data_IF_712043389969
#
_entry.id   IF_712043389969
#
_cell.length_a   1.000
_cell.length_b   1.000
_cell.length_c   1.000
_cell.angle_alpha   90.00
_cell.angle_beta   90.00
_cell.angle_gamma   90.00
#
_symmetry.space_group_name_H-M   'P 1'
#
loop_
_entity.id
_entity.type
_entity.pdbx_description
1 polymer ?
#
# COMPACT_ATOMS: atom_id res chain seq x y z
N UNK A 1 -12.21 -32.95 -49.50
CA UNK A 1 -10.21 -32.82 -48.80
C UNK A 1 -10.20 -31.31 -47.96
N UNK A 2 -11.64 -31.23 -47.11
CA UNK A 2 -11.62 -29.55 -46.57
C UNK A 2 -10.70 -29.47 -44.96
N UNK A 3 -9.81 -28.88 -45.22
CA UNK A 3 -9.06 -28.96 -44.65
C UNK A 3 -9.71 -27.61 -43.52
N UNK A 4 -10.08 -28.43 -42.01
CA UNK A 4 -10.64 -27.02 -40.88
C UNK A 4 -9.50 -26.46 -40.41
N UNK A 5 -9.08 -25.53 -40.77
CA UNK A 5 -8.39 -24.35 -40.43
C UNK A 5 -9.09 -23.84 -38.90
N UNK A 6 -8.64 -25.04 -37.96
CA UNK A 6 -9.15 -23.98 -36.70
C UNK A 6 -8.08 -23.03 -36.08
N UNK A 7 -8.18 -21.87 -36.39
CA UNK A 7 -7.38 -20.87 -36.40
C UNK A 7 -7.37 -20.84 -34.40
N UNK A 8 -5.83 -21.52 -34.23
CA UNK A 8 -5.35 -21.50 -32.75
C UNK A 8 -5.64 -19.65 -32.28
N UNK A 9 -6.34 -19.41 -31.52
CA UNK A 9 -5.96 -18.28 -31.18
C UNK A 9 -4.86 -17.99 -30.19
N UNK A 10 -3.95 -18.31 -30.60
CA UNK A 10 -2.82 -17.76 -29.53
C UNK A 10 -3.21 -16.81 -28.83
N UNK A 11 -3.20 -16.66 -27.06
CA UNK A 11 -3.05 -16.05 -26.62
C UNK A 11 -2.32 -14.70 -26.65
N UNK A 12 -2.84 -13.62 -27.55
CA UNK A 12 -2.47 -12.67 -28.17
C UNK A 12 -1.56 -12.09 -26.67
N UNK A 13 -0.27 -12.40 -26.69
CA UNK A 13 0.89 -11.51 -26.01
C UNK A 13 0.37 -10.13 -25.94
N UNK A 14 -0.04 -9.99 -24.73
CA UNK A 14 -0.54 -8.19 -24.33
C UNK A 14 1.11 -7.69 -24.65
N UNK A 15 0.61 -6.13 -25.39
CA UNK A 15 2.24 -5.47 -25.40
C UNK A 15 2.59 -5.11 -23.95
N UNK A 16 3.61 -5.41 -23.24
CA UNK A 16 4.00 -5.10 -21.69
C UNK A 16 3.85 -3.72 -21.76
N UNK A 17 4.09 -2.64 -22.03
CA UNK A 17 3.76 -1.19 -21.98
C UNK A 17 2.36 -1.41 -22.22
N UNK A 18 1.21 -1.62 -22.80
CA UNK A 18 -0.32 -1.61 -22.67
C UNK A 18 -0.28 -2.08 -21.11
N UNK A 19 0.32 -2.96 -20.91
CA UNK A 19 0.17 -3.78 -19.40
C UNK A 19 0.47 -2.97 -17.66
N UNK A 20 1.26 -2.10 -18.42
CA UNK A 20 2.13 -1.20 -17.50
C UNK A 20 1.50 -0.19 -17.73
N UNK A 21 0.94 0.57 -18.62
CA UNK A 21 -0.13 1.80 -18.51
C UNK A 21 -1.50 1.41 -18.03
N UNK A 22 -1.94 0.18 -18.14
CA UNK A 22 -3.32 -0.07 -17.58
C UNK A 22 -2.94 -0.10 -15.85
N UNK A 23 -2.02 -0.60 -15.23
CA UNK A 23 -1.55 -0.43 -14.11
C UNK A 23 -1.41 0.93 -13.47
N UNK A 24 -0.55 2.02 -14.22
CA UNK A 24 -0.32 2.91 -14.35
C UNK A 24 -2.12 4.16 -13.60
N UNK A 25 -2.76 3.96 -14.76
CA UNK A 25 -3.83 4.36 -14.91
C UNK A 25 -5.11 3.75 -13.49
N UNK A 26 -5.22 2.81 -13.45
CA UNK A 26 -5.36 1.92 -12.67
C UNK A 26 -4.87 2.84 -10.71
N UNK A 27 -3.70 2.49 -10.50
CA UNK A 27 -3.40 3.30 -9.49
C UNK A 27 -3.26 4.80 -9.24
N UNK A 28 -3.63 5.81 -10.39
CA UNK A 28 -4.26 6.96 -10.47
C UNK A 28 -5.15 6.93 -10.00
N UNK A 29 -6.43 6.54 -11.23
CA UNK A 29 -7.82 5.98 -9.95
C UNK A 29 -8.31 5.97 -8.57
N UNK A 30 -7.42 4.94 -7.93
CA UNK A 30 -7.01 4.21 -6.90
C UNK A 30 -6.70 5.51 -5.63
N UNK A 31 -6.43 6.26 -6.62
CA UNK A 31 -6.07 7.57 -5.18
C UNK A 31 -7.01 8.35 -5.10
N UNK A 32 -7.77 8.95 -6.70
CA UNK A 32 -8.74 9.84 -6.52
C UNK A 32 -9.97 9.33 -6.00
N UNK A 33 -9.94 8.00 -5.93
CA UNK A 33 -11.44 7.46 -5.16
C UNK A 33 -11.18 7.17 -3.97
N UNK A 34 -9.77 6.98 -3.51
CA UNK A 34 -9.28 6.68 -1.80
C UNK A 34 -9.43 8.25 -1.18
N UNK A 35 -9.18 9.24 -2.32
CA UNK A 35 -9.77 10.71 -1.71
C UNK A 35 -11.22 10.98 -1.28
N UNK A 36 -12.05 10.41 -2.44
CA UNK A 36 -13.09 11.00 -2.54
C UNK A 36 -13.76 10.58 -1.63
N UNK A 37 -13.65 9.20 -1.04
CA UNK A 37 -14.33 8.49 0.19
C UNK A 37 -13.77 9.26 1.44
N UNK A 38 -12.35 9.35 1.72
CA UNK A 38 -12.08 9.77 3.00
C UNK A 38 -12.68 11.57 3.29
N UNK A 39 -12.37 12.55 2.09
CA UNK A 39 -13.49 13.88 1.66
C UNK A 39 -14.61 13.61 2.52
N UNK A 40 -15.80 12.11 1.66
CA UNK A 40 -17.17 12.05 2.31
C UNK A 40 -16.72 11.87 3.40
N UNK A 41 -16.15 10.93 4.10
CA UNK A 41 -16.14 10.22 5.20
C UNK A 41 -15.94 11.90 6.71
N UNK A 42 -14.54 12.39 6.39
CA UNK A 42 -14.44 13.65 7.23
C UNK A 42 -15.97 14.57 7.28
N UNK A 43 -16.35 15.09 5.98
CA UNK A 43 -17.35 15.50 6.18
C UNK A 43 -18.83 15.43 6.64
N UNK A 44 -18.48 14.19 6.96
CA UNK A 44 -19.73 13.77 7.36
C UNK A 44 -19.99 13.69 9.29
N UNK A 45 -21.25 14.46 9.11
CA UNK A 45 -21.46 14.69 10.20
C UNK A 45 -21.69 13.78 11.38
N UNK A 46 -21.32 13.74 12.88
CA UNK A 46 -21.17 12.61 13.66
C UNK A 46 -19.61 11.74 12.92
N UNK A 47 -18.99 12.16 11.97
CA UNK A 47 -18.06 11.29 11.59
C UNK A 47 -16.72 12.13 11.88
N UNK A 48 -15.96 13.12 11.36
CA UNK A 48 -15.27 14.05 11.45
C UNK A 48 -13.87 13.28 12.12
N UNK A 49 -13.24 14.37 12.96
CA UNK A 49 -12.03 14.30 13.40
C UNK A 49 -11.92 12.78 14.12
N UNK A 50 -12.98 12.79 14.94
CA UNK A 50 -12.93 11.31 15.39
C UNK A 50 -13.14 10.21 15.11
N UNK A 51 -14.17 10.23 14.19
CA UNK A 51 -14.08 8.82 13.04
C UNK A 51 -12.82 8.68 12.33
N UNK A 52 -12.43 9.87 11.69
CA UNK A 52 -11.18 9.20 10.73
C UNK A 52 -10.13 9.19 11.98
N UNK A 53 -9.96 9.17 13.05
CA UNK A 53 -9.10 8.32 13.93
C UNK A 53 -9.35 7.26 14.14
N UNK A 54 -10.20 7.07 14.52
CA UNK A 54 -11.19 4.98 14.74
C UNK A 54 -11.00 4.52 13.55
N UNK A 55 -11.21 5.03 12.45
CA UNK A 55 -11.05 4.30 11.16
C UNK A 55 -9.45 4.26 10.60
N UNK A 56 -8.66 4.94 10.99
CA UNK A 56 -7.31 5.22 10.79
C UNK A 56 -6.64 4.21 11.95
N UNK A 57 -7.01 4.06 12.94
CA UNK A 57 -6.12 3.08 13.73
C UNK A 57 -6.08 1.87 13.25
N UNK A 58 -7.81 1.44 13.09
CA UNK A 58 -8.06 -0.18 12.76
C UNK A 58 -7.73 -0.18 11.84
N UNK A 59 -7.54 0.61 10.47
CA UNK A 59 -6.87 0.56 9.05
C UNK A 59 -5.54 0.27 9.48
N UNK A 60 -4.84 0.49 9.87
CA UNK A 60 -3.47 1.16 9.89
C UNK A 60 -2.77 -0.03 10.56
N UNK A 61 -3.23 -0.93 11.43
CA UNK A 61 -2.66 -2.39 11.70
C UNK A 61 -3.45 -3.53 10.41
N UNK A 62 -4.24 -3.04 9.87
CA UNK A 62 -4.85 -3.98 8.88
C UNK A 62 -3.72 -4.07 7.63
N UNK A 63 -3.16 -2.33 7.38
CA UNK A 63 -2.60 -1.97 6.14
C UNK A 63 -1.38 -2.71 6.65
N UNK A 64 -0.50 -3.09 8.17
CA UNK A 64 0.24 -3.85 8.37
C UNK A 64 0.26 -5.34 7.78
N UNK A 65 -0.63 -5.66 7.80
CA UNK A 65 -1.00 -7.27 7.79
C UNK A 65 -1.01 -7.46 6.15
N UNK A 66 -1.73 -6.02 5.38
CA UNK A 66 -1.70 -6.06 3.95
C UNK A 66 -0.50 -5.72 3.65
N UNK A 67 0.51 -5.52 4.37
CA UNK A 67 2.02 -4.87 3.35
C UNK A 67 2.79 -6.25 3.29
N UNK A 68 2.24 -7.32 4.40
CA UNK A 68 3.07 -8.30 3.93
C UNK A 68 2.59 -9.53 2.77
N UNK A 69 1.39 -9.47 2.32
CA UNK A 69 0.50 -10.44 1.47
C UNK A 69 0.43 -9.65 0.30
N UNK A 70 0.24 -8.12 -0.08
CA UNK A 70 0.41 -7.72 -0.59
C UNK A 70 1.22 -7.33 -2.04
N UNK A 71 2.55 -7.08 -1.29
CA UNK A 71 4.06 -6.44 -2.13
C UNK A 71 4.78 -8.01 -1.93
N UNK A 72 5.11 -8.57 -1.21
CA UNK A 72 6.01 -9.71 -1.44
C UNK A 72 5.54 -10.68 -2.07
N UNK A 73 4.70 -11.56 -1.45
CA UNK A 73 3.62 -12.26 -2.34
C UNK A 73 3.64 -12.71 -3.96
N UNK A 74 2.84 -11.30 -4.58
CA UNK A 74 2.47 -11.47 -6.35
C UNK A 74 3.75 -11.52 -6.69
N UNK A 75 4.85 -10.50 -6.19
CA UNK A 75 6.36 -10.64 -7.18
C UNK A 75 7.14 -12.08 -6.74
N UNK A 76 7.17 -12.49 -5.51
CA UNK A 76 7.74 -13.73 -5.52
C UNK A 76 7.08 -14.93 -6.48
N UNK A 77 5.44 -14.90 -6.63
CA UNK A 77 4.52 -15.97 -7.18
C UNK A 77 4.77 -15.33 -8.93
N UNK A 78 4.82 -13.70 -9.38
CA UNK A 78 4.93 -13.68 -10.37
C UNK A 78 6.51 -14.29 -11.04
N UNK A 79 7.49 -13.67 -10.08
CA UNK A 79 8.73 -14.35 -10.53
C UNK A 79 9.15 -15.56 -10.93
N UNK A 80 8.39 -16.62 -9.74
CA UNK A 80 8.35 -18.11 -10.04
C UNK A 80 7.64 -18.66 -10.92
N UNK A 81 6.60 -18.08 -11.47
CA UNK A 81 5.53 -18.36 -11.99
C UNK A 81 6.06 -17.76 -13.57
N UNK A 82 6.89 -17.17 -13.69
CA UNK A 82 7.62 -16.54 -15.35
C UNK A 82 8.88 -17.51 -15.42
N UNK A 83 9.80 -17.65 -14.34
CA UNK A 83 10.56 -18.05 -14.11
C UNK A 83 10.45 -19.75 -15.17
N UNK A 84 8.92 -20.46 -14.49
CA UNK A 84 8.80 -21.83 -15.42
C UNK A 84 8.15 -21.83 -16.89
N UNK A 85 7.57 -20.52 -17.07
CA UNK A 85 7.10 -20.44 -18.10
C UNK A 85 7.78 -20.51 -19.21
N UNK A 86 8.95 -19.61 -18.96
CA UNK A 86 10.35 -19.25 -19.94
C UNK A 86 10.85 -20.09 -20.33
N UNK A 87 10.62 -21.28 -19.38
CA UNK A 87 11.26 -22.65 -20.41
C UNK A 87 10.43 -23.68 -20.78
N UNK A 88 9.34 -23.13 -20.76
CA UNK A 88 8.09 -24.06 -21.13
C UNK A 88 7.31 -24.82 -20.14
N UNK A 89 7.71 -25.08 -19.16
CA UNK A 89 7.29 -25.81 -17.95
C UNK A 89 5.68 -25.25 -17.34
N UNK A 90 4.60 -25.03 -18.79
CA UNK A 90 3.00 -24.47 -17.72
C UNK A 90 2.96 -25.16 -16.88
N UNK A 91 2.92 -27.04 -16.39
CA UNK A 91 2.94 -27.78 -15.66
C UNK A 91 3.50 -26.99 -14.47
N UNK A 92 4.45 -26.97 -14.37
CA UNK A 92 5.28 -26.33 -13.01
C UNK A 92 4.53 -25.10 -12.60
N UNK A 93 4.71 -24.65 -13.67
CA UNK A 93 4.27 -22.84 -13.43
C UNK A 93 2.64 -22.71 -12.48
N UNK A 94 1.95 -23.80 -12.86
CA UNK A 94 0.61 -23.79 -12.54
C UNK A 94 0.67 -24.69 -11.12
N UNK A 95 1.43 -25.11 -11.06
CA UNK A 95 1.84 -26.29 -9.79
C UNK A 95 2.17 -24.86 -8.48
N UNK A 96 3.46 -24.55 -8.78
CA UNK A 96 3.64 -23.38 -8.45
C UNK A 96 2.33 -22.59 -7.31
N UNK A 97 1.68 -21.95 -8.62
CA UNK A 97 0.28 -21.20 -8.44
C UNK A 97 -0.48 -22.13 -6.92
N UNK A 98 -0.84 -23.51 -7.48
CA UNK A 98 -1.55 -24.28 -6.40
C UNK A 98 -1.41 -24.29 -4.65
N UNK A 99 0.60 -24.65 -5.20
CA UNK A 99 1.06 -24.56 -3.65
C UNK A 99 0.92 -22.98 -3.21
N UNK A 100 1.26 -21.91 -3.84
CA UNK A 100 1.14 -20.53 -3.23
C UNK A 100 -0.04 -20.62 -2.34
N UNK A 101 -1.18 -20.94 -3.61
CA UNK A 101 -2.69 -19.98 -2.68
C UNK A 101 -3.18 -21.38 -1.90
N UNK A 102 -2.69 -22.61 -1.99
CA UNK A 102 -3.02 -23.02 -0.58
C UNK A 102 -2.10 -22.39 0.59
N UNK A 103 -0.84 -22.56 0.44
CA UNK A 103 0.00 -21.77 1.87
C UNK A 103 -0.34 -20.07 2.08
N UNK A 104 -0.58 -19.51 1.03
CA UNK A 104 -1.22 -18.45 1.68
C UNK A 104 -2.81 -17.75 2.14
N UNK A 105 -3.80 -18.63 1.73
CA UNK A 105 -5.05 -19.32 2.29
C UNK A 105 -4.87 -19.37 3.69
N UNK A 106 -4.01 -20.57 4.14
CA UNK A 106 -3.82 -20.82 5.20
C UNK A 106 -3.08 -19.66 6.30
N UNK A 107 -2.02 -18.87 5.99
CA UNK A 107 -1.35 -17.97 6.33
C UNK A 107 -2.61 -16.67 6.44
N UNK A 108 -3.63 -16.43 5.77
CA UNK A 108 -4.21 -15.87 5.49
C UNK A 108 -5.30 -15.81 6.70
N UNK A 109 -5.83 -17.11 6.79
CA UNK A 109 -6.97 -17.79 7.65
C UNK A 109 -6.23 -16.96 9.00
N UNK A 110 -5.30 -17.78 9.57
CA UNK A 110 -4.66 -17.24 10.65
C UNK A 110 -4.73 -16.22 11.02
N UNK A 111 -3.96 -15.38 9.82
CA UNK A 111 -3.96 -13.49 10.09
C UNK A 111 -5.40 -13.06 10.48
N UNK A 112 -6.16 -13.46 10.04
CA UNK A 112 -7.22 -13.18 10.08
C UNK A 112 -8.23 -13.43 11.81
N UNK A 113 -8.32 -14.49 12.08
CA UNK A 113 -8.29 -14.71 13.10
C UNK A 113 -7.56 -14.25 13.87
N UNK A 114 -6.37 -14.11 13.90
CA UNK A 114 -5.25 -13.40 14.62
C UNK A 114 -5.95 -11.92 15.38
N UNK A 115 -6.61 -11.32 14.08
CA UNK A 115 -6.67 -9.92 14.15
C UNK A 115 -7.95 -9.70 14.81
N UNK A 116 -9.15 -10.88 14.17
CA UNK A 116 -10.39 -11.17 14.78
C UNK A 116 -10.23 -11.25 16.53
N UNK A 117 -9.67 -11.90 17.01
CA UNK A 117 -9.92 -12.42 18.53
C UNK A 117 -8.29 -11.31 19.31
N UNK A 118 -7.35 -10.81 18.24
CA UNK A 118 -6.65 -9.71 19.00
C UNK A 118 -7.20 -8.22 18.69
N UNK A 119 -8.26 -7.82 18.12
CA UNK A 119 -8.51 -6.79 18.16
C UNK A 119 -9.13 -6.05 19.23
N UNK A 120 -9.37 -6.73 20.54
CA UNK A 120 -9.93 -5.79 21.81
C UNK A 120 -8.11 -5.94 22.34
N UNK A 121 -7.45 -6.56 22.28
CA UNK A 121 -6.10 -6.42 23.05
C UNK A 121 -5.35 -4.89 22.06
N UNK A 122 -5.34 -5.29 21.02
CA UNK A 122 -4.79 -4.15 20.18
C UNK A 122 -5.40 -2.54 20.39
N UNK A 123 -6.71 -2.72 20.52
CA UNK A 123 -7.37 -1.93 20.71
C UNK A 123 -7.30 -0.92 21.93
N UNK A 124 -7.13 -1.68 22.86
CA UNK A 124 -7.23 -1.41 24.06
C UNK A 124 -5.85 -1.11 24.91
N UNK A 125 -5.24 -1.91 24.88
CA UNK A 125 -3.75 -1.96 25.29
C UNK A 125 -2.81 -1.07 24.17
N UNK A 126 -2.58 -1.97 22.92
CA UNK A 126 -1.48 -1.03 22.40
C UNK A 126 -1.90 0.52 21.68
N UNK A 127 -2.93 0.55 20.97
CA UNK A 127 -3.95 1.68 20.50
C UNK A 127 -3.87 2.72 21.72
N UNK A 128 -5.15 2.34 22.91
CA UNK A 128 -5.52 2.94 23.75
C UNK A 128 -6.53 4.00 23.16
N UNK A 129 -7.14 3.68 21.54
CA UNK A 129 -8.38 3.61 20.98
C UNK A 129 -9.85 2.54 21.46
N UNK A 130 -10.00 2.52 22.05
CA UNK A 130 -10.94 1.37 22.68
C UNK A 130 -12.22 0.68 21.39
N UNK A 131 -12.67 1.80 21.04
CA UNK A 131 -13.47 2.12 19.68
C UNK A 131 -13.07 1.39 18.55
N UNK A 132 -11.66 1.34 18.20
CA UNK A 132 -10.88 0.76 16.95
C UNK A 132 -11.59 -0.26 16.72
N UNK A 133 -11.44 -1.08 18.05
CA UNK A 133 -12.14 -2.82 17.92
C UNK A 133 -13.04 -3.04 17.28
N UNK A 134 -14.43 -2.10 16.70
CA UNK A 134 -14.94 -2.89 15.86
C UNK A 134 -14.46 -2.69 14.20
N UNK A 135 -13.62 -1.77 14.50
CA UNK A 135 -13.03 -1.40 12.55
C UNK A 135 -12.03 -2.79 12.22
N UNK A 136 -11.68 -3.18 13.41
CA UNK A 136 -10.34 -4.15 13.29
C UNK A 136 -10.99 -5.72 12.89
N UNK A 137 -12.31 -5.93 13.80
CA UNK A 137 -13.00 -6.80 13.41
C UNK A 137 -13.41 -7.04 12.04
N UNK A 138 -14.14 -5.79 11.64
CA UNK A 138 -15.31 -5.87 10.34
C UNK A 138 -13.93 -6.12 9.24
N UNK A 139 -12.79 -5.51 9.63
CA UNK A 139 -11.13 -5.96 8.51
C UNK A 139 -10.96 -6.93 8.87
N UNK A 140 -10.97 -7.17 9.86
CA UNK A 140 -10.36 -9.31 10.02
C UNK A 140 -10.08 -10.05 8.35
N UNK A 141 -11.84 -10.21 8.20
CA UNK A 141 -12.44 -10.96 6.74
C UNK A 141 -11.33 -10.93 5.45
N UNK A 142 -11.09 -9.46 5.38
CA UNK A 142 -10.43 -8.83 4.35
C UNK A 142 -8.54 -9.08 4.28
N UNK A 143 -8.38 -9.78 5.27
CA UNK A 143 -6.45 -10.22 5.77
C UNK A 143 -7.07 -11.35 4.59
N UNK A 144 -7.56 -12.28 5.23
CA UNK A 144 -8.20 -13.45 4.06
C UNK A 144 -7.61 -13.23 2.55
N UNK A 145 -8.60 -12.49 2.35
CA UNK A 145 -9.10 -12.65 0.76
C UNK A 145 -8.07 -11.67 0.11
N UNK A 146 -7.27 -10.85 0.84
CA UNK A 146 -6.13 -10.34 0.40
C UNK A 146 -5.29 -11.31 0.06
N UNK A 147 -5.00 -11.89 1.18
CA UNK A 147 -3.72 -12.75 0.56
C UNK A 147 -3.87 -13.97 -0.37
N UNK A 148 -5.23 -14.35 -0.34
CA UNK A 148 -5.28 -15.22 -1.73
C UNK A 148 -5.64 -14.53 -3.14
N UNK A 149 -6.18 -13.27 -3.07
CA UNK A 149 -6.20 -12.67 -4.07
C UNK A 149 -4.70 -12.28 -4.67
N UNK A 150 -3.79 -11.46 -4.03
CA UNK A 150 -2.35 -11.54 -4.08
C UNK A 150 -1.61 -12.80 -4.91
N UNK A 151 -2.40 -13.58 -4.28
CA UNK A 151 -1.06 -14.94 -4.76
C UNK A 151 -1.93 -15.00 -6.32
N UNK A 152 -3.15 -15.11 -6.60
CA UNK A 152 -3.63 -14.76 -7.86
C UNK A 152 -3.26 -13.61 -9.09
N UNK A 153 -2.98 -12.45 -8.39
CA UNK A 153 -2.74 -11.43 -9.24
C UNK A 153 -1.18 -11.78 -9.49
N UNK A 154 -0.27 -12.36 -8.56
CA UNK A 154 0.72 -12.74 -8.78
C UNK A 154 1.12 -13.79 -10.02
N UNK A 155 0.64 -14.62 -10.54
CA UNK A 155 0.33 -15.69 -11.15
C UNK A 155 -0.37 -15.30 -12.26
N UNK A 156 -1.21 -14.05 -12.69
CA UNK A 156 -1.03 -13.53 -13.99
C UNK A 156 -0.46 -12.23 -14.25
N UNK A 157 0.45 -12.01 -13.40
CA UNK A 157 1.37 -10.94 -13.91
C UNK A 157 2.87 -12.04 -14.00
N UNK A 158 2.66 -13.09 -13.75
CA UNK A 158 3.80 -14.21 -13.91
C UNK A 158 3.75 -14.55 -15.52
N UNK A 159 2.24 -14.32 -15.70
CA UNK A 159 1.94 -15.17 -17.33
C UNK A 159 1.58 -13.17 -18.07
N UNK A 160 2.32 -12.73 -17.55
CA UNK A 160 2.22 -10.95 -18.07
C UNK A 160 0.42 -10.69 -19.11
N UNK A 161 0.24 -11.02 -17.52
CA UNK A 161 -1.46 -10.05 -17.84
C UNK A 161 -1.68 -9.59 -16.90
N UNK A 162 -0.93 -8.34 -16.80
CA UNK A 162 -1.58 -7.51 -15.90
C UNK A 162 -2.29 -6.63 -16.17
N UNK A 163 -3.13 -6.60 -16.91
CA UNK A 163 -4.77 -5.94 -17.12
C UNK A 163 -5.45 -6.74 -16.21
N UNK A 164 -5.30 -7.30 -15.91
CA UNK A 164 -6.02 -8.68 -14.88
C UNK A 164 -6.52 -8.34 -13.77
N UNK A 165 -4.96 -7.93 -13.41
CA UNK A 165 -4.71 -7.06 -11.89
C UNK A 165 -4.91 -5.95 -11.42
N UNK A 166 -4.58 -4.60 -12.78
CA UNK A 166 -4.97 -3.65 -12.90
C UNK A 166 -6.86 -3.08 -12.69
N UNK A 167 -7.44 -4.61 -13.16
CA UNK A 167 -8.83 -4.08 -13.47
C UNK A 167 -9.34 -4.84 -12.05
N UNK A 168 -8.75 -5.78 -11.51
CA UNK A 168 -9.08 -6.32 -10.01
C UNK A 168 -9.02 -5.24 -8.74
N UNK A 169 -8.15 -4.58 -8.90
CA UNK A 169 -7.77 -3.59 -7.62
C UNK A 169 -8.75 -1.94 -8.14
N UNK A 170 -8.60 -1.82 -9.35
CA UNK A 170 -9.97 -0.95 -9.98
C UNK A 170 -11.05 -0.95 -9.28
N UNK A 171 -11.67 -2.34 -9.82
CA UNK A 171 -13.21 -2.95 -9.24
C UNK A 171 -12.80 -2.94 -7.83
N UNK A 172 -12.15 -3.23 -7.11
CA UNK A 172 -12.13 -3.43 -5.68
C UNK A 172 -11.93 -1.79 -4.84
N UNK A 173 -11.38 -1.09 -5.48
CA UNK A 173 -11.16 0.33 -5.12
C UNK A 173 -13.23 1.46 -5.66
N UNK A 174 -13.41 0.71 -6.43
CA UNK A 174 -14.72 1.67 -6.98
C UNK A 174 -15.95 0.85 -5.78
N UNK A 175 -15.72 -0.41 -6.01
CA UNK A 175 -16.84 -0.93 -4.74
C UNK A 175 -16.47 -0.24 -3.25
N UNK A 176 -14.92 -0.38 -2.94
CA UNK A 176 -14.63 0.18 -1.86
C UNK A 176 -15.20 1.97 -1.35
N UNK A 177 -15.17 2.29 -2.28
CA UNK A 177 -15.60 3.81 -2.75
C UNK A 177 -16.97 3.89 -2.66
N UNK A 178 -17.77 3.24 -3.28
CA UNK A 178 -19.32 2.96 -3.31
C UNK A 178 -19.79 2.69 -1.68
N UNK A 179 -19.29 1.26 -1.07
CA UNK A 179 -20.02 0.65 -0.35
C UNK A 179 -19.69 1.13 0.83
N UNK A 180 -18.83 2.17 1.22
CA UNK A 180 -18.01 3.15 2.00
C UNK A 180 -19.29 3.96 2.66
N UNK A 181 -19.64 4.90 1.41
CA UNK A 181 -20.93 5.83 1.24
C UNK A 181 -21.51 4.87 2.15
N UNK A 182 -22.31 3.95 1.31
CA UNK A 182 -23.58 3.82 1.13
C UNK A 182 -23.57 3.08 2.54
N UNK A 183 -23.00 2.17 3.17
CA UNK A 183 -22.94 1.48 4.78
C UNK A 183 -22.96 2.78 5.69
N UNK A 184 -22.00 3.43 5.62
CA UNK A 184 -21.88 4.93 6.48
C UNK A 184 -23.29 5.33 6.62
N UNK A 185 -24.06 5.76 5.72
CA UNK A 185 -25.44 6.59 5.13
C UNK A 185 -26.39 5.92 6.10
N UNK A 186 -26.54 3.95 5.64
CA UNK A 186 -27.47 3.34 6.25
C UNK A 186 -26.76 2.98 7.86
N UNK A 187 -25.99 3.25 8.64
CA UNK A 187 -25.42 3.05 9.59
C UNK A 187 -25.58 4.26 10.78
N UNK A 188 -25.62 5.56 9.56
CA UNK A 188 -26.17 6.77 10.67
C UNK A 188 -27.31 6.90 10.63
N UNK A 189 -28.07 6.08 9.83
CA UNK A 189 -29.61 6.43 10.09
C UNK A 189 -30.22 5.82 11.48
N UNK A 190 -29.20 4.14 10.86
CA UNK A 190 -29.71 3.03 12.04
C UNK A 190 -29.59 3.49 13.61
N UNK A 191 -27.69 3.68 13.65
CA UNK A 191 -27.32 4.28 14.84
C UNK A 191 -27.09 5.46 15.36
N UNK A 192 -28.08 6.12 14.78
CA UNK A 192 -28.41 7.72 15.46
C UNK A 192 -26.66 8.64 15.08
N UNK A 193 -26.46 8.60 14.54
CA UNK A 193 -25.20 9.12 13.68
C UNK A 193 -23.94 8.57 14.89
N UNK A 194 -24.10 7.37 15.63
CA UNK A 194 -22.56 6.77 16.28
C UNK A 194 -21.69 7.11 15.33
N UNK A 195 -20.22 7.39 15.69
CA UNK A 195 -19.09 7.70 15.12
C UNK A 195 -18.27 5.97 15.06
N UNK A 196 -18.55 5.10 16.14
CA UNK A 196 -17.68 4.10 16.59
C UNK A 196 -18.60 3.05 15.24
N UNK A 197 -20.04 2.83 15.35
CA UNK A 197 -20.65 2.13 13.70
C UNK A 197 -20.26 2.43 12.59
N UNK A 198 -20.18 3.98 12.73
CA UNK A 198 -19.84 4.52 11.20
C UNK A 198 -18.58 4.11 10.43
N UNK A 199 -18.01 4.21 11.48
CA UNK A 199 -16.46 3.60 11.56
C UNK A 199 -16.31 1.84 11.13
N UNK A 200 -16.89 1.51 11.67
CA UNK A 200 -17.36 0.39 11.91
C UNK A 200 -17.75 -0.48 10.17
N UNK A 201 -19.04 0.26 9.90
CA UNK A 201 -19.52 0.56 8.66
C UNK A 201 -18.46 0.39 7.90
N UNK A 202 -17.70 1.97 7.69
CA UNK A 202 -16.64 2.36 6.72
C UNK A 202 -15.32 1.42 6.19
N UNK A 203 -15.28 0.49 7.27
CA UNK A 203 -14.03 -0.56 7.37
C UNK A 203 -14.96 -1.52 6.57
N UNK A 204 -16.20 -2.54 7.53
CA UNK A 204 -16.63 -3.34 6.55
C UNK A 204 -17.01 -3.08 5.10
N UNK A 205 -17.21 -1.95 4.28
CA UNK A 205 -17.15 -1.96 3.11
C UNK A 205 -15.99 -2.20 2.40
N UNK A 206 -14.45 -1.96 3.04
CA UNK A 206 -13.58 -2.72 2.38
C UNK A 206 -13.13 -3.77 2.13
N UNK A 207 -13.95 -4.89 3.56
CA UNK A 207 -13.57 -6.36 3.48
C UNK A 207 -14.59 -6.70 2.64
N UNK A 208 -15.86 -5.91 2.01
CA UNK A 208 -16.88 -6.22 0.80
C UNK A 208 -16.10 -6.25 -0.08
N UNK A 209 -15.34 -5.22 -0.75
CA UNK A 209 -14.70 -4.63 -1.46
C UNK A 209 -13.52 -5.81 -2.01
N UNK A 210 -12.26 -6.00 -1.09
CA UNK A 210 -11.70 -7.16 -0.94
C UNK A 210 -12.44 -8.62 -1.63
N UNK A 211 -13.49 -8.73 -1.33
CA UNK A 211 -13.82 -10.00 -1.15
C UNK A 211 -14.85 -9.87 -3.03
N UNK A 212 -15.36 -8.80 -3.37
CA UNK A 212 -15.17 -8.76 -5.18
C UNK A 212 -14.44 -8.36 -6.05
N UNK A 213 -13.05 -7.71 -5.16
CA UNK A 213 -11.72 -8.47 -6.00
C UNK A 213 -11.36 -9.49 -6.34
N UNK A 214 -11.48 -10.35 -5.18
CA UNK A 214 -11.33 -11.81 -5.33
C UNK A 214 -12.02 -12.18 -6.33
N UNK A 215 -12.95 -12.46 -6.63
CA UNK A 215 -14.28 -12.74 -6.88
C UNK A 215 -14.12 -12.70 -8.12
N UNK A 216 -13.46 -11.65 -8.65
CA UNK A 216 -13.61 -11.22 -10.46
C UNK A 216 -12.24 -11.87 -10.60
N UNK A 217 -11.20 -12.31 -10.04
CA UNK A 217 -9.90 -12.88 -10.09
C UNK A 217 -10.08 -14.36 -10.13
N UNK A 218 -11.42 -14.53 -9.40
CA UNK A 218 -11.70 -16.48 -9.83
C UNK A 218 -12.29 -16.28 -10.73
N UNK A 219 -13.29 -15.51 -11.05
CA UNK A 219 -14.32 -15.67 -12.18
C UNK A 219 -13.38 -15.53 -13.51
N UNK A 220 -12.02 -14.57 -13.56
CA UNK A 220 -11.69 -14.81 -14.43
C UNK A 220 -10.51 -16.35 -14.94
N UNK A 221 -10.39 -16.47 -13.53
CA UNK A 221 -9.58 -17.99 -13.54
C UNK A 221 -9.94 -19.00 -14.12
N UNK A 222 -11.62 -18.82 -13.94
CA UNK A 222 -12.51 -20.08 -14.23
C UNK A 222 -12.91 -19.91 -15.62
N UNK A 223 -13.20 -18.75 -16.45
CA UNK A 223 -13.21 -18.41 -17.30
C UNK A 223 -12.42 -18.91 -18.41
N UNK A 224 -10.75 -18.50 -18.06
CA UNK A 224 -9.40 -19.31 -18.70
C UNK A 224 -8.84 -20.78 -18.48
N UNK A 225 -9.41 -21.35 -17.19
CA UNK A 225 -9.01 -22.58 -17.18
C UNK A 225 -8.75 -23.86 -18.38
N UNK A 226 -9.95 -23.67 -19.06
CA UNK A 226 -9.70 -24.40 -20.33
C UNK A 226 -8.45 -24.29 -21.00
N UNK A 227 -8.08 -22.87 -20.93
CA UNK A 227 -6.75 -22.55 -22.37
C UNK A 227 -5.50 -23.05 -21.18
N UNK A 228 -5.53 -22.75 -19.98
CA UNK A 228 -4.64 -23.21 -19.08
C UNK A 228 -4.48 -24.85 -18.99
N UNK A 229 -5.65 -25.41 -19.22
CA UNK A 229 -5.38 -27.09 -19.13
C UNK A 229 -4.90 -27.45 -20.32
N UNK A 230 -5.00 -26.29 -21.60
CA UNK A 230 -4.29 -27.41 -22.82
C UNK A 230 -2.73 -26.70 -23.07
N UNK A 231 -2.46 -25.45 -21.98
CA UNK A 231 -1.11 -25.10 -21.99
C UNK A 231 -0.32 -26.25 -21.11
N UNK A 232 -1.13 -26.72 -19.67
CA UNK A 232 -0.16 -28.01 -19.35
C UNK A 232 -0.46 -29.12 -20.37
N UNK A 233 -1.21 -29.57 -20.71
CA UNK A 233 -1.14 -30.81 -21.59
C UNK A 233 -0.02 -30.58 -22.77
N UNK A 234 0.45 -29.58 -23.38
CA UNK A 234 1.64 -29.15 -24.37
C UNK A 234 2.88 -29.00 -23.08
N UNK A 235 2.78 -29.41 -22.04
CA UNK A 235 3.95 -29.03 -21.43
C UNK A 235 5.55 -30.16 -21.41
N UNK A 236 6.30 -29.79 -22.23
CA UNK A 236 6.81 -30.33 -22.54
C UNK A 236 8.47 -30.72 -21.71
N UNK A 237 8.85 -29.77 -21.01
CA UNK A 237 9.85 -29.40 -19.90
C UNK A 237 9.24 -29.12 -18.55
N UNK A 238 8.71 -30.50 -17.85
CA UNK A 238 8.00 -30.46 -16.63
C UNK A 238 9.13 -30.77 -15.60
N UNK A 239 9.74 -30.31 -14.36
CA UNK A 239 10.30 -30.58 -13.68
C UNK A 239 9.73 -30.53 -12.10
N UNK A 240 9.57 -31.83 -11.97
CA UNK A 240 8.94 -32.42 -10.77
C UNK A 240 9.25 -31.00 -9.58
N UNK A 241 9.29 -30.58 -8.55
CA UNK A 241 9.87 -30.11 -7.66
C UNK A 241 8.77 -30.24 -5.87
N UNK A 242 9.03 -30.69 -4.92
CA UNK A 242 8.22 -31.30 -3.77
C UNK A 242 7.94 -30.05 -3.07
N UNK A 243 6.58 -30.34 -2.44
CA UNK A 243 5.69 -28.75 -2.04
C UNK A 243 7.02 -28.22 -1.36
N UNK A 244 7.37 -28.21 -0.33
CA UNK A 244 7.86 -28.24 0.74
C UNK A 244 9.74 -27.29 0.27
N UNK A 245 10.05 -27.83 -0.83
CA UNK A 245 10.98 -26.54 -1.83
C UNK A 245 10.20 -25.39 -2.28
N UNK A 246 8.51 -25.44 -3.05
CA UNK A 246 8.03 -24.71 -3.53
C UNK A 246 8.26 -23.70 -2.28
N UNK A 247 7.24 -24.43 -1.42
CA UNK A 247 7.29 -23.43 -0.13
C UNK A 247 8.51 -22.23 0.28
N UNK A 248 9.49 -23.17 0.33
CA UNK A 248 10.74 -22.89 0.63
C UNK A 248 11.52 -21.03 -0.47
N UNK A 249 11.59 -21.86 -1.53
CA UNK A 249 11.24 -20.67 -2.67
C UNK A 249 10.25 -19.55 -2.50
N UNK A 250 9.23 -19.65 -2.30
CA UNK A 250 8.20 -19.07 -2.21
C UNK A 250 8.42 -17.85 -1.07
N UNK A 251 8.75 -18.30 -0.22
CA UNK A 251 9.27 -17.57 1.48
C UNK A 251 10.42 -16.63 1.02
N UNK A 252 11.80 -17.70 0.86
CA UNK A 252 12.69 -17.04 0.73
C UNK A 252 13.10 -15.50 -0.61
N UNK A 253 11.81 -15.78 -1.37
CA UNK A 253 11.81 -14.57 -2.18
C UNK A 253 10.54 -13.58 -1.93
N UNK A 254 9.55 -13.70 -1.34
CA UNK A 254 8.53 -13.27 -0.78
C UNK A 254 9.13 -12.12 0.94
N UNK A 255 9.74 -12.88 1.54
CA UNK A 255 10.13 -11.96 3.07
C UNK A 255 11.27 -11.31 3.03
N UNK A 256 12.16 -11.10 1.84
CA UNK A 256 12.82 -9.78 1.86
C UNK A 256 12.12 -8.90 1.33
N UNK A 257 11.28 -9.23 -0.13
CA UNK A 257 10.48 -8.19 -0.36
C UNK A 257 9.22 -7.26 0.57
N UNK A 258 8.88 -8.42 1.35
CA UNK A 258 7.52 -8.11 2.58
C UNK A 258 8.26 -6.87 3.47
N UNK A 259 9.85 -7.35 4.04
CA UNK A 259 10.50 -7.05 4.90
C UNK A 259 10.55 -5.00 5.25
N UNK A 260 10.76 -4.91 3.75
CA UNK A 260 11.04 -3.56 2.97
C UNK A 260 9.61 -3.02 3.58
N UNK A 261 8.51 -3.49 3.00
CA UNK A 261 7.09 -2.98 3.16
C UNK A 261 6.48 -3.18 4.16
N UNK A 262 7.08 -4.13 5.11
CA UNK A 262 6.37 -3.89 6.69
C UNK A 262 7.08 -2.96 7.25
N UNK A 263 8.45 -2.63 7.33
CA UNK A 263 9.57 -1.51 7.78
C UNK A 263 8.68 -0.10 7.36
N UNK A 264 8.17 0.11 6.54
CA UNK A 264 8.02 0.98 5.51
C UNK A 264 5.93 1.06 6.41
N UNK A 265 5.62 0.18 7.01
CA UNK A 265 4.15 0.19 7.28
C UNK A 265 4.39 0.79 8.98
N UNK A 266 5.84 0.09 9.15
CA UNK A 266 5.84 0.07 10.83
C UNK A 266 5.84 1.75 10.92
N UNK A 267 7.02 2.33 10.09
CA UNK A 267 6.89 3.61 10.35
C UNK A 267 5.96 4.75 10.72
N UNK A 268 4.85 4.35 9.97
CA UNK A 268 3.09 4.74 10.14
C UNK A 268 2.96 4.38 11.17
N UNK A 269 3.06 3.42 11.64
CA UNK A 269 2.16 2.45 12.76
C UNK A 269 2.68 2.98 14.53
N UNK A 270 4.43 2.88 14.23
CA UNK A 270 5.14 3.63 15.50
C UNK A 270 4.44 5.49 15.79
N UNK A 271 3.48 6.31 14.79
CA UNK A 271 2.62 6.96 14.96
C UNK A 271 1.16 7.05 15.40
N UNK A 272 0.98 5.92 15.09
CA UNK A 272 -0.42 5.32 15.86
C UNK A 272 -0.19 4.93 16.96
N UNK A 273 1.19 3.88 17.47
CA UNK A 273 1.08 3.54 18.91
C UNK A 273 1.42 4.69 19.88
N UNK A 274 2.44 5.81 19.31
CA UNK A 274 3.29 6.32 20.15
C UNK A 274 2.35 8.19 20.60
N UNK A 275 1.65 8.39 19.76
CA UNK A 275 0.92 9.69 19.47
C UNK A 275 0.05 9.99 20.37
N UNK A 276 -1.31 9.04 20.12
CA UNK A 276 -2.35 8.85 20.96
C UNK A 276 -1.58 8.88 22.57
N UNK A 277 -1.19 7.64 22.97
CA UNK A 277 -0.51 7.44 24.37
C UNK A 277 0.10 8.72 25.26
N UNK A 278 0.57 9.65 24.15
CA UNK A 278 1.81 10.97 24.89
C UNK A 278 1.07 11.97 24.95
N UNK A 279 0.10 12.01 23.74
CA UNK A 279 -1.17 13.41 23.90
C UNK A 279 -2.04 12.93 25.22
N UNK A 280 -2.28 11.89 25.91
CA UNK A 280 -3.42 11.78 26.48
C UNK A 280 -2.45 12.02 28.02
N UNK A 281 -1.45 12.22 28.31
CA UNK A 281 -0.57 12.55 29.14
C UNK A 281 -0.90 14.14 29.74
N UNK A 282 -1.07 14.59 28.89
CA UNK A 282 -1.07 16.51 28.44
C UNK A 282 -2.40 16.80 28.13
N UNK A 283 -3.42 15.87 27.82
CA UNK A 283 -4.61 16.40 27.42
C UNK A 283 -5.84 15.38 27.45
N UNK A 284 -7.36 15.55 27.50
CA UNK A 284 -8.08 14.77 27.46
C UNK A 284 -8.31 13.23 26.65
N UNK A 285 -8.86 12.37 26.92
CA UNK A 285 -8.59 11.38 25.69
C UNK A 285 -9.15 11.89 24.44
N UNK A 286 -10.47 12.20 24.14
CA UNK A 286 -10.87 12.54 23.27
C UNK A 286 -10.57 13.69 22.70
N UNK A 287 -9.41 14.87 23.00
CA UNK A 287 -8.32 15.50 22.53
C UNK A 287 -7.70 15.16 21.73
N UNK A 288 -7.13 14.00 22.30
CA UNK A 288 -6.18 12.75 22.30
C UNK A 288 -6.52 12.58 20.61
N UNK A 289 -7.20 11.56 20.67
CA UNK A 289 -7.89 10.81 19.60
C UNK A 289 -8.17 11.88 18.65
N UNK A 290 -8.88 12.83 18.92
CA UNK A 290 -9.57 13.91 17.76
C UNK A 290 -8.02 14.48 17.25
N UNK A 291 -6.89 14.56 17.59
CA UNK A 291 -5.53 14.87 17.40
C UNK A 291 -4.40 14.09 16.66
N UNK A 292 -5.04 12.68 16.71
CA UNK A 292 -4.42 12.47 15.86
C UNK A 292 -5.38 11.63 14.63
N UNK A 293 -6.82 11.64 14.79
CA UNK A 293 -7.50 11.69 13.84
C UNK A 293 -7.11 12.86 12.84
N UNK A 294 -6.85 14.31 12.89
CA UNK A 294 -6.35 15.17 12.46
C UNK A 294 -5.33 14.47 11.33
N UNK A 295 -3.92 14.02 12.17
CA UNK A 295 -2.72 13.37 11.65
C UNK A 295 -3.05 12.68 10.42
N UNK A 296 -3.14 11.76 10.75
CA UNK A 296 -3.98 10.12 10.04
C UNK A 296 -5.06 10.49 9.06
N UNK A 297 -6.23 10.86 9.42
CA UNK A 297 -7.31 10.94 8.29
C UNK A 297 -6.72 12.01 7.07
N UNK A 298 -6.73 13.81 7.51
CA UNK A 298 -6.99 14.93 6.60
C UNK A 298 -5.34 14.83 6.28
N UNK A 299 -4.70 15.18 7.62
CA UNK A 299 -3.14 15.48 6.77
C UNK A 299 -2.54 14.66 5.94
N UNK A 300 -2.45 13.41 6.49
CA UNK A 300 -1.99 12.15 5.88
C UNK A 300 -2.33 11.98 4.14
N UNK A 301 -3.56 12.29 4.40
CA UNK A 301 -4.64 11.97 2.91
C UNK A 301 -3.94 13.29 2.13
N UNK A 302 -3.85 14.50 2.69
CA UNK A 302 -3.79 15.37 1.70
C UNK A 302 -2.22 15.78 0.85
N UNK A 303 -1.17 15.20 1.99
CA UNK A 303 0.18 15.34 1.67
C UNK A 303 0.28 14.10 0.77
N UNK A 304 -0.45 12.69 0.75
CA UNK A 304 -0.34 11.68 -0.32
C UNK A 304 -0.14 12.02 -1.69
N UNK A 305 -1.27 13.14 -1.50
CA UNK A 305 -1.70 12.85 -3.27
C UNK A 305 -0.64 13.40 -4.03
N UNK A 306 0.99 14.76 -4.03
CA UNK A 306 1.46 14.86 -4.22
C UNK A 306 2.48 13.58 -4.64
N UNK A 307 2.79 12.83 -3.46
CA UNK A 307 3.34 11.77 -3.49
C UNK A 307 3.15 10.70 -4.61
N UNK A 308 2.03 10.65 -5.08
CA UNK A 308 1.37 9.61 -5.75
C UNK A 308 1.41 9.87 -7.39
N UNK A 309 1.17 10.73 -7.52
CA UNK A 309 2.50 11.70 -9.07
C UNK A 309 3.64 10.87 -9.27
N UNK A 310 4.87 11.62 -8.00
CA UNK A 310 5.73 11.23 -7.87
C UNK A 310 6.24 9.68 -8.41
N UNK A 311 5.10 8.87 -7.73
CA UNK A 311 5.13 7.27 -7.73
C UNK A 311 5.44 7.15 -9.66
N UNK A 312 4.54 7.35 -10.50
CA UNK A 312 4.64 7.33 -11.39
C UNK A 312 5.89 7.24 -12.15
N UNK A 313 6.70 8.55 -11.72
CA UNK A 313 7.80 8.88 -12.71
C UNK A 313 9.27 7.63 -11.87
N UNK A 314 9.36 8.08 -10.93
CA UNK A 314 9.55 6.97 -9.74
C UNK A 314 9.99 5.30 -10.44
N UNK A 315 8.22 5.01 -10.62
CA UNK A 315 8.43 3.23 -10.76
C UNK A 315 8.99 2.92 -12.85
N UNK A 316 9.20 4.26 -13.44
CA UNK A 316 8.95 4.22 -14.74
C UNK A 316 10.93 4.33 -14.71
N UNK A 317 11.49 5.06 -13.75
CA UNK A 317 12.64 5.19 -13.68
C UNK A 317 13.56 3.73 -13.55
N UNK A 318 13.11 3.28 -13.13
CA UNK A 318 13.12 1.96 -12.86
C UNK A 318 14.08 0.59 -13.56
N UNK A 319 13.32 0.54 -14.57
CA UNK A 319 13.20 -0.14 -16.13
C UNK A 319 13.82 0.43 -16.88
N UNK A 320 14.10 1.76 -16.96
CA UNK A 320 15.10 2.55 -18.05
C UNK A 320 16.83 2.79 -16.74
N UNK A 321 16.78 2.66 -15.88
CA UNK A 321 18.16 2.48 -15.55
C UNK A 321 18.42 0.91 -15.38
N UNK A 322 17.75 0.27 -15.16
CA UNK A 322 18.13 -1.40 -15.21
C UNK A 322 18.65 -1.23 -16.39
N UNK A 323 17.92 -1.28 -18.11
CA UNK A 323 18.31 -1.48 -19.62
C UNK A 323 19.89 -0.38 -19.48
N UNK A 324 19.92 1.12 -19.09
CA UNK A 324 20.88 1.43 -19.54
C UNK A 324 22.40 0.70 -18.78
N UNK A 325 22.05 0.03 -17.35
CA UNK A 325 22.97 -0.60 -16.67
C UNK A 325 23.36 -1.93 -17.85
N UNK A 326 22.59 -2.51 -18.29
CA UNK A 326 22.84 -3.91 -18.75
C UNK A 326 23.76 -3.35 -20.53
N UNK A 327 23.61 -2.21 -20.68
CA UNK A 327 24.42 -1.86 -21.50
C UNK A 327 25.72 -0.98 -21.77
N UNK A 328 25.94 -0.76 -19.91
CA UNK A 328 27.00 0.01 -19.55
C UNK A 328 27.04 1.12 -19.81
N UNK A 329 25.94 1.85 -20.59
CA UNK A 329 25.62 3.44 -20.96
C UNK A 329 25.14 4.26 -19.10
N UNK A 330 26.43 4.94 -18.79
CA UNK A 330 26.26 5.46 -17.53
C UNK A 330 26.09 6.66 -17.59
N UNK A 331 26.54 7.65 -19.28
CA UNK A 331 25.82 8.83 -19.38
C UNK A 331 23.77 8.92 -19.56
N UNK A 332 23.33 8.11 -19.93
CA UNK A 332 22.04 7.65 -19.95
C UNK A 332 21.76 7.86 -18.59
N UNK A 333 22.37 6.80 -18.09
CA UNK A 333 21.71 6.47 -16.38
C UNK A 333 21.55 8.16 -15.81
N UNK A 334 22.99 8.89 -15.66
CA UNK A 334 22.99 9.96 -14.99
C UNK A 334 21.80 11.45 -15.69
N UNK A 335 21.86 11.35 -17.01
CA UNK A 335 20.74 12.13 -17.51
C UNK A 335 19.40 11.88 -17.04
N UNK A 336 18.69 10.60 -16.93
CA UNK A 336 17.57 9.89 -16.68
C UNK A 336 17.72 10.23 -15.26
N UNK A 337 18.32 10.21 -14.37
CA UNK A 337 18.44 10.38 -13.02
C UNK A 337 18.34 11.41 -12.62
N UNK A 338 19.09 12.57 -13.33
CA UNK A 338 19.01 13.73 -12.92
C UNK A 338 17.47 14.50 -13.46
N UNK A 339 17.01 13.68 -15.08
CA UNK A 339 15.80 14.58 -15.14
C UNK A 339 14.93 14.13 -14.26
N UNK A 340 14.75 13.10 -13.84
CA UNK A 340 14.06 12.57 -12.64
C UNK A 340 13.92 13.51 -11.36
N UNK A 341 14.80 13.53 -11.02
CA UNK A 341 15.13 14.40 -9.73
C UNK A 341 14.91 15.85 -10.07
N UNK A 342 15.02 16.46 -10.90
CA UNK A 342 14.37 17.70 -11.08
C UNK A 342 12.72 17.56 -11.50
N UNK A 343 12.20 16.64 -12.41
CA UNK A 343 10.87 16.66 -12.02
C UNK A 343 10.39 16.17 -11.01
N UNK A 344 10.91 15.76 -9.72
CA UNK A 344 10.66 15.47 -8.69
C UNK A 344 10.64 16.74 -7.82
N UNK A 345 11.28 17.77 -7.95
CA UNK A 345 11.87 18.78 -7.71
C UNK A 345 10.64 19.72 -7.40
N UNK A 346 10.09 19.95 -9.77
CA UNK A 346 9.51 20.30 -10.11
C UNK A 346 8.13 20.60 -9.34
N UNK A 347 7.44 19.12 -9.12
CA UNK A 347 6.02 18.66 -8.18
C UNK A 347 6.36 18.97 -6.97
N UNK A 348 7.61 18.61 -5.92
CA UNK A 348 7.39 18.55 -4.92
C UNK A 348 7.54 20.50 -4.21
N UNK A 349 8.03 21.30 -4.64
CA UNK A 349 8.64 22.28 -4.50
C UNK A 349 6.93 23.62 -4.22
N UNK A 350 6.17 23.00 -5.34
CA UNK A 350 5.40 23.87 -5.23
C UNK A 350 4.17 23.18 -4.56
N UNK A 351 4.26 21.74 -4.33
CA UNK A 351 3.04 21.12 -3.68
C UNK A 351 3.48 21.24 -2.46
N UNK A 352 4.58 21.24 -1.39
CA UNK A 352 5.28 22.02 -0.23
C UNK A 352 4.75 23.75 -0.17
N UNK A 353 5.09 24.30 -0.65
CA UNK A 353 4.89 25.89 -0.70
C UNK A 353 3.56 26.31 -0.38
N UNK A 354 2.74 25.60 -1.24
CA UNK A 354 1.48 25.49 -1.65
C UNK A 354 0.09 25.27 -0.44
N UNK A 355 0.81 23.84 0.11
CA UNK A 355 -0.13 23.46 1.29
C UNK A 355 0.86 24.49 2.45
N UNK A 356 1.99 24.62 2.68
CA UNK A 356 2.20 25.27 3.28
C UNK A 356 1.37 26.94 3.56
N UNK A 357 1.87 27.31 2.38
CA UNK A 357 1.33 29.12 2.42
C UNK A 357 -0.36 29.11 2.43
N UNK A 358 -1.40 27.93 1.89
CA UNK A 358 -3.08 27.91 2.05
C UNK A 358 -3.40 26.60 2.66
N UNK A 359 -2.79 26.19 3.85
CA UNK A 359 -3.42 25.34 4.90
C UNK A 359 -4.80 25.47 5.71
N UNK A 360 -4.87 26.36 6.24
CA UNK A 360 -5.99 27.00 6.08
C UNK A 360 -6.81 26.82 5.13
N UNK A 361 -7.22 28.05 4.58
CA UNK A 361 -7.94 27.67 3.22
C UNK A 361 -8.53 26.31 2.56
N UNK A 362 -7.24 25.69 2.49
CA UNK A 362 -7.29 23.89 1.75
C UNK A 362 -8.78 23.34 2.38
N UNK A 363 -8.20 23.62 4.08
CA UNK A 363 -9.11 22.63 5.36
C UNK A 363 -10.46 23.21 5.00
N UNK A 364 -10.45 24.21 5.40
CA UNK A 364 -11.73 25.17 4.77
C UNK A 364 -12.55 24.54 4.04
N UNK A 365 -11.89 24.69 2.86
CA UNK A 365 -12.68 24.99 1.48
C UNK A 365 -12.98 23.05 1.64
N UNK A 366 -11.82 21.85 1.57
CA UNK A 366 -12.34 20.46 1.74
C UNK A 366 -13.03 19.84 2.56
N UNK A 367 -13.01 20.34 3.89
CA UNK A 367 -13.34 20.13 5.04
C UNK A 367 -14.07 21.00 5.73
N UNK A 368 -14.77 21.38 5.42
CA UNK A 368 -15.97 22.91 6.03
C UNK A 368 -16.37 22.53 7.10
N UNK A 369 -16.70 21.06 7.88
CA UNK A 369 -17.31 20.61 8.77
C UNK A 369 -16.40 20.07 10.00
N UNK A 370 -15.12 20.20 9.57
CA UNK A 370 -13.63 19.29 10.14
C UNK A 370 -12.67 20.42 9.80
N UNK A 371 -12.37 21.72 10.28
CA UNK A 371 -11.50 22.78 9.67
C UNK A 371 -10.30 22.62 9.92
N UNK A 372 -10.15 22.02 11.29
CA UNK A 372 -8.87 22.17 12.21
C UNK A 372 -7.98 21.55 11.77
N UNK A 373 -6.41 21.44 12.63
CA UNK A 373 -5.58 21.16 11.71
C UNK A 373 -4.44 22.05 11.22
N UNK A 374 -4.78 23.51 10.95
CA UNK A 374 -3.83 24.14 9.88
C UNK A 374 -2.49 24.03 10.20
N UNK A 375 -2.02 24.27 11.50
CA UNK A 375 -0.56 23.97 11.75
C UNK A 375 -0.17 22.52 11.50
N UNK A 376 -0.74 21.49 12.26
CA UNK A 376 -0.16 20.46 11.42
C UNK A 376 -0.28 20.09 10.48
N UNK A 377 -1.04 21.29 9.16
CA UNK A 377 -0.54 21.15 7.60
C UNK A 377 0.69 21.17 7.26
N UNK A 378 0.35 22.67 7.78
CA UNK A 378 1.65 23.58 7.47
C UNK A 378 3.10 22.62 8.15
N UNK A 379 3.26 21.95 8.80
CA UNK A 379 4.34 21.31 9.34
C UNK A 379 4.84 20.10 8.37
N UNK A 380 3.86 19.13 8.40
CA UNK A 380 3.21 18.31 7.58
C UNK A 380 3.88 18.24 6.07
N UNK A 381 3.34 19.50 5.44
CA UNK A 381 3.74 19.77 4.36
C UNK A 381 5.30 19.81 3.84
N UNK A 382 6.63 20.25 4.69
CA UNK A 382 7.63 19.59 4.45
C UNK A 382 7.51 18.73 4.10
N UNK A 383 7.42 17.68 4.51
CA UNK A 383 7.99 16.15 4.46
C UNK A 383 7.52 16.00 2.96
N UNK A 384 6.55 16.20 2.34
CA UNK A 384 6.40 16.03 1.19
C UNK A 384 7.77 16.23 0.06
N UNK A 385 8.33 17.41 0.29
CA UNK A 385 9.38 17.46 -0.74
C UNK A 385 10.82 16.23 -0.30
N UNK A 386 10.80 16.03 0.62
CA UNK A 386 12.10 15.33 1.69
C UNK A 386 11.23 13.24 0.93
N UNK A 387 9.71 13.31 1.01
CA UNK A 387 9.33 11.87 0.61
C UNK A 387 9.69 11.30 -0.75
N UNK A 388 9.47 12.87 -1.86
CA UNK A 388 9.45 13.16 -3.14
C UNK A 388 10.67 12.12 -3.34
N UNK A 389 11.95 13.10 -2.71
CA UNK A 389 13.17 13.21 -3.22
C UNK A 389 13.81 11.67 -2.67
N UNK A 390 13.30 10.82 -1.85
CA UNK A 390 13.54 9.60 -0.69
C UNK A 390 13.06 8.82 -2.35
N UNK A 391 11.58 8.59 -2.42
CA UNK A 391 11.05 7.61 -3.38
C UNK A 391 11.73 7.75 -4.86
N UNK A 392 12.26 8.78 -5.34
CA UNK A 392 13.24 8.79 -6.64
C UNK A 392 14.49 8.47 -6.08
N UNK A 393 15.48 8.39 -5.15
CA UNK A 393 16.52 8.00 -4.77
C UNK A 393 16.65 6.54 -4.78
N UNK A 394 15.45 6.23 -4.11
CA UNK A 394 15.54 4.73 -3.75
C UNK A 394 15.10 3.78 -5.45
N UNK A 395 13.85 4.67 -5.76
CA UNK A 395 13.81 4.08 -7.59
C UNK A 395 15.65 3.97 -8.76
N UNK A 396 16.02 4.87 -8.12
CA UNK A 396 17.55 4.59 -9.12
C UNK A 396 18.39 4.01 -8.10
N UNK A 397 18.62 3.75 -6.94
CA UNK A 397 19.09 2.65 -6.36
C UNK A 397 18.53 1.04 -6.89
N UNK A 398 17.39 0.92 -6.92
CA UNK A 398 16.23 -0.14 -7.27
C UNK A 398 16.79 -0.49 -8.74
N UNK A 399 16.65 0.66 -9.59
CA UNK A 399 17.25 0.30 -10.89
C UNK A 399 18.73 -0.36 -11.05
N UNK A 400 19.55 0.44 -10.14
CA UNK A 400 20.74 -0.15 -10.24
C UNK A 400 21.21 -1.52 -9.55
N UNK A 401 19.97 -2.09 -9.25
CA UNK A 401 20.16 -3.20 -8.53
C UNK A 401 20.48 -3.24 -6.96
N UNK A 402 20.90 -2.12 -6.31
CA UNK A 402 21.27 -1.88 -4.70
C UNK A 402 20.13 -2.14 -3.41
N UNK A 403 19.20 -2.96 -4.15
CA UNK A 403 18.15 -3.47 -3.24
C UNK A 403 17.95 -3.50 -1.58
N UNK A 404 19.06 -3.64 -0.93
CA UNK A 404 19.33 -3.71 0.48
C UNK A 404 19.63 -2.06 1.24
N UNK A 405 20.08 -1.15 0.28
CA UNK A 405 20.16 -0.42 0.47
C UNK A 405 19.00 0.92 1.24
N UNK A 406 18.01 0.75 0.15
CA UNK A 406 16.75 0.87 0.63
C UNK A 406 15.49 0.42 2.20
N UNK A 407 16.41 -0.69 2.03
CA UNK A 407 15.94 -1.99 3.25
C UNK A 407 16.60 -1.17 4.56
N UNK A 408 18.03 -1.01 4.71
CA UNK A 408 18.55 -0.18 5.62
C UNK A 408 18.50 0.61 5.95
N UNK A 409 18.38 1.69 5.13
CA UNK A 409 17.84 3.12 5.77
C UNK A 409 16.20 3.14 6.32
N UNK A 410 16.02 2.20 5.62
CA UNK A 410 14.45 2.55 6.22
C UNK A 410 14.85 1.75 8.04
N UNK A 411 15.22 1.17 7.87
CA UNK A 411 15.23 0.25 9.37
C UNK A 411 15.95 1.26 10.29
N UNK A 412 17.12 2.19 9.73
CA UNK A 412 17.81 3.01 10.69
C UNK A 412 16.94 4.12 10.98
N UNK A 413 16.22 4.78 9.99
CA UNK A 413 15.22 5.44 9.87
C UNK A 413 14.11 4.92 11.41
N UNK A 414 14.05 3.91 11.43
CA UNK A 414 12.67 3.48 12.45
C UNK A 414 13.23 2.93 13.42
N UNK A 415 14.45 2.82 13.69
CA UNK A 415 15.09 2.88 14.76
C UNK A 415 15.32 4.14 15.52
N UNK A 416 15.95 5.34 14.45
CA UNK A 416 16.03 6.52 15.13
C UNK A 416 14.80 7.30 15.21
N UNK A 417 14.13 7.18 14.49
CA UNK A 417 12.26 7.58 14.87
C UNK A 417 11.81 6.93 16.03
N UNK A 418 11.99 6.04 16.57
CA UNK A 418 11.70 5.10 18.37
C UNK A 418 12.25 5.97 19.43
N UNK A 419 13.45 6.13 19.35
CA UNK A 419 14.58 6.66 20.03
C UNK A 419 13.93 8.07 20.48
N UNK A 420 13.65 8.29 19.19
CA UNK A 420 13.63 10.27 19.04
C UNK A 420 12.54 10.66 20.22
N UNK A 421 11.12 9.64 19.62
CA UNK A 421 9.98 9.70 20.28
C UNK A 421 10.10 9.30 22.00
N UNK A 422 10.83 8.12 22.16
CA UNK A 422 11.21 7.86 23.54
C UNK A 422 11.88 8.81 24.44
N UNK A 423 12.97 9.78 23.71
CA UNK A 423 13.79 10.12 24.64
C UNK A 423 13.08 11.45 24.48
N UNK A 424 12.73 12.02 23.71
CA UNK A 424 11.76 13.53 23.70
C UNK A 424 10.58 13.64 24.19
N UNK A 425 9.65 12.62 24.22
CA UNK A 425 8.78 12.46 24.86
C UNK A 425 8.68 13.28 26.05
N UNK A 426 9.02 12.76 27.17
CA UNK A 426 9.23 13.36 28.27
C UNK A 426 9.05 14.41 28.27
N UNK A 427 9.74 15.70 27.27
CA UNK A 427 10.10 17.26 27.80
C UNK A 427 8.99 17.83 26.96
N UNK A 428 8.42 17.74 25.89
CA UNK A 428 7.46 18.80 25.69
C UNK A 428 6.35 18.77 25.36
N UNK A 429 5.35 20.04 25.69
CA UNK A 429 4.23 20.19 25.67
C UNK A 429 3.43 19.99 24.54
N UNK A 430 3.74 19.50 23.25
CA UNK A 430 3.05 19.87 21.94
C UNK A 430 3.83 18.75 21.04
N UNK A 431 3.27 17.42 21.31
CA UNK A 431 3.86 16.27 20.38
C UNK A 431 3.25 15.83 18.91
N UNK A 432 2.15 16.28 18.99
CA UNK A 432 1.45 16.06 17.65
C UNK A 432 2.36 16.96 16.48
N UNK A 433 2.70 17.74 16.92
CA UNK A 433 3.84 18.65 15.94
C UNK A 433 5.48 18.41 15.84
N UNK A 434 5.32 17.59 16.68
CA UNK A 434 6.88 16.38 16.51
C UNK A 434 7.07 15.33 16.05
N UNK A 435 5.70 14.78 15.85
CA UNK A 435 5.68 13.44 14.72
C UNK A 435 5.93 13.66 13.21
N UNK A 436 5.50 15.30 13.16
CA UNK A 436 5.90 16.05 11.89
C UNK A 436 7.32 16.35 11.54
N UNK A 437 7.77 16.80 12.90
CA UNK A 437 9.36 17.02 12.62
C UNK A 437 10.34 15.87 12.72
N UNK A 438 9.90 14.83 13.03
CA UNK A 438 11.17 13.81 13.51
C UNK A 438 10.90 12.88 11.98
N UNK A 439 9.53 13.19 11.43
CA UNK A 439 9.58 12.37 10.10
C UNK A 439 10.35 13.61 9.34
N UNK A 440 10.39 14.76 9.04
CA UNK A 440 11.03 15.33 8.22
C UNK A 440 12.47 15.46 8.71
N UNK A 441 13.12 15.42 9.92
CA UNK A 441 14.52 14.84 10.57
C UNK A 441 15.13 13.89 9.67
N UNK A 442 14.57 12.40 9.61
CA UNK A 442 14.66 10.94 9.20
C UNK A 442 15.00 11.04 7.59
N UNK A 443 13.96 11.89 6.86
CA UNK A 443 14.18 12.15 5.49
C UNK A 443 15.49 12.26 5.42
N UNK A 444 15.88 13.64 6.50
CA UNK A 444 17.47 14.05 5.95
C UNK A 444 18.57 13.37 6.22
N UNK A 445 18.49 12.64 7.08
CA UNK A 445 19.15 10.90 7.09
C UNK A 445 19.40 10.46 6.16
N UNK A 446 18.64 9.77 5.66
CA UNK A 446 18.55 9.10 3.89
C UNK A 446 19.26 9.71 2.86
N UNK A 447 18.94 10.87 2.89
CA UNK A 447 19.74 11.44 1.91
C UNK A 447 21.45 12.22 2.03
N UNK A 448 21.27 12.23 3.62
CA UNK A 448 22.93 12.33 3.94
C UNK A 448 23.42 10.77 3.33
N UNK A 449 23.06 9.99 4.05
CA UNK A 449 23.55 8.75 3.57
C UNK A 449 24.26 8.13 1.72
N UNK A 450 22.96 8.85 0.98
CA UNK A 450 23.00 8.51 -0.20
C UNK A 450 24.08 9.46 -0.47
N UNK A 451 24.49 10.80 0.10
CA UNK A 451 26.00 11.41 -0.71
C UNK A 451 26.92 11.20 -0.41
N UNK A 452 26.86 10.87 1.01
CA UNK A 452 28.46 9.96 1.47
C UNK A 452 28.91 8.03 0.60
N UNK A 453 27.76 7.81 -0.02
CA UNK A 453 27.56 6.61 -0.75
C UNK A 453 27.95 6.30 -2.04
N UNK A 454 27.87 8.41 -2.89
CA UNK A 454 28.36 8.30 -3.89
C UNK A 454 29.70 9.03 -4.01
N UNK A 455 30.08 9.45 -3.11
CA UNK A 455 31.55 9.72 -3.01
C UNK A 455 32.40 8.39 -2.77
#
# INVERSE_FOLDING_TARGET
MLANSKTNKKIKKESFMQGVLALMVSQVLIKFLGFAYKWYLTNKEGFGDEGNAIYSAGYQIYALLLSISSIGVPNAVSKLVAERLSVGDSKGAHRIFKIAFATFAVIGLIGSLMLFFGANIIANQWLQIPDAEMTMVALSPAVFFVAIASVMRGYFNGRQNLKVTARSQTLEQIFKTTLTIILVEIVAIISNTSTVWMAGGATLATTLATFVGFGYLYLFYKTRRKEIASEIRETVNYKYERVREVVKKILLVSIPIALTAILSSLNKNIDSFTVVRSLKQFMSEDMAVSQYGILGGKVDTLTSLPLSFNVAFATALVPAISAAKAVKDYKSIKQKSVFTLLMSMLIGLPCTIGMYLFAGPILNLLYPNASSGTLVLQISAFTIIFTILDQTINSILQGYGKLRVPAIALGCRSFGKINFEFSFGSYTCNRSKWSSYSFSSLSYGSIYNFYNYIK
#
